data_IF_000750550050
#
_entry.id   IF_000750550050
#
_cell.length_a   1.000
_cell.length_b   1.000
_cell.length_c   1.000
_cell.angle_alpha   90.00
_cell.angle_beta   90.00
_cell.angle_gamma   90.00
#
_symmetry.space_group_name_H-M   'P 1'
#
loop_
_entity.id
_entity.type
_entity.pdbx_description
1 polymer ?
2 non-polymer ?
3 water ?
#
# COMPACT_ATOMS: atom_id res chain seq x y z
N UNK A 9 2.36 -23.36 19.03
CA UNK A 9 1.25 -22.91 19.88
C UNK A 9 1.68 -22.80 21.35
N UNK A 10 2.17 -23.91 21.91
CA UNK A 10 3.02 -23.80 23.09
C UNK A 10 4.40 -23.28 22.71
N UNK A 11 4.96 -23.84 21.62
CA UNK A 11 6.12 -23.23 20.99
C UNK A 11 5.87 -21.76 20.70
N UNK A 12 4.67 -21.43 20.22
CA UNK A 12 4.39 -20.06 19.80
C UNK A 12 4.38 -19.09 20.99
N UNK A 13 3.84 -19.53 22.15
CA UNK A 13 3.78 -18.63 23.30
C UNK A 13 5.13 -18.50 24.00
N UNK A 14 5.96 -19.54 23.94
CA UNK A 14 7.31 -19.45 24.49
C UNK A 14 8.16 -18.50 23.67
N UNK A 15 8.01 -18.53 22.33
CA UNK A 15 8.76 -17.61 21.47
C UNK A 15 8.37 -16.15 21.75
N UNK A 16 7.09 -15.89 22.05
CA UNK A 16 6.64 -14.50 22.18
C UNK A 16 7.15 -13.86 23.46
N UNK A 17 7.22 -14.64 24.54
CA UNK A 17 7.80 -14.17 25.80
C UNK A 17 9.31 -14.09 25.75
N UNK A 18 9.94 -14.68 24.73
CA UNK A 18 11.38 -14.59 24.54
C UNK A 18 11.78 -13.44 23.64
N UNK A 19 10.90 -12.45 23.47
CA UNK A 19 11.18 -11.27 22.67
C UNK A 19 11.73 -10.14 23.54
N UNK A 20 11.01 -9.81 24.60
CA UNK A 20 11.38 -8.70 25.44
C UNK A 20 10.17 -8.19 26.19
N UNK A 21 10.36 -7.05 26.86
CA UNK A 21 9.34 -6.45 27.71
C UNK A 21 9.59 -4.95 27.78
N UNK A 22 8.56 -4.22 28.20
CA UNK A 22 8.63 -2.77 28.36
C UNK A 22 8.71 -2.43 29.84
N UNK A 23 9.83 -1.84 30.26
CA UNK A 23 9.94 -1.26 31.61
C UNK A 23 9.66 0.24 31.48
N UNK A 24 8.41 0.61 31.70
CA UNK A 24 7.97 1.98 31.50
C UNK A 24 7.97 2.34 30.03
N UNK A 25 8.61 3.45 29.69
CA UNK A 25 8.67 3.91 28.32
C UNK A 25 9.88 3.36 27.56
N UNK A 26 10.46 2.27 28.03
CA UNK A 26 11.67 1.71 27.45
C UNK A 26 11.50 0.22 27.24
N UNK A 27 11.92 -0.25 26.06
CA UNK A 27 11.79 -1.66 25.68
C UNK A 27 13.15 -2.32 25.85
N UNK A 28 13.17 -3.45 26.57
CA UNK A 28 14.40 -4.20 26.80
C UNK A 28 14.31 -5.50 26.01
N UNK A 29 15.22 -5.69 25.06
CA UNK A 29 15.25 -6.91 24.31
C UNK A 29 15.80 -8.05 25.16
N UNK A 30 15.74 -9.25 24.60
CA UNK A 30 16.45 -10.37 25.15
C UNK A 30 17.43 -10.88 24.11
N UNK A 31 18.56 -11.45 24.54
CA UNK A 31 19.63 -11.77 23.57
C UNK A 31 19.18 -12.69 22.45
N UNK A 32 18.13 -13.49 22.64
CA UNK A 32 17.59 -14.36 21.61
C UNK A 32 16.39 -13.72 20.93
N UNK A 33 16.43 -12.40 20.75
CA UNK A 33 15.32 -11.68 20.13
C UNK A 33 15.29 -11.92 18.63
N UNK A 34 16.40 -11.64 17.94
CA UNK A 34 16.45 -11.88 16.51
C UNK A 34 16.04 -13.31 16.18
N UNK A 35 16.44 -14.25 17.04
CA UNK A 35 16.12 -15.65 16.82
C UNK A 35 14.63 -15.89 16.96
N UNK A 36 14.02 -15.29 17.97
CA UNK A 36 12.60 -15.49 18.20
C UNK A 36 11.77 -14.89 17.07
N UNK A 37 12.12 -13.65 16.66
CA UNK A 37 11.41 -12.98 15.57
C UNK A 37 11.40 -13.88 14.34
N UNK A 38 12.54 -14.46 14.01
CA UNK A 38 12.61 -15.35 12.85
C UNK A 38 11.79 -16.62 13.05
N UNK A 39 11.71 -17.13 14.29
CA UNK A 39 10.88 -18.30 14.53
C UNK A 39 9.41 -17.99 14.26
N UNK A 40 8.95 -16.81 14.68
CA UNK A 40 7.58 -16.41 14.40
C UNK A 40 7.31 -16.38 12.90
N UNK A 41 8.30 -15.92 12.12
CA UNK A 41 8.13 -15.96 10.66
C UNK A 41 7.93 -17.40 10.18
N UNK A 42 8.72 -18.34 10.71
CA UNK A 42 8.58 -19.74 10.31
C UNK A 42 7.20 -20.28 10.65
N UNK A 43 6.68 -19.96 11.84
CA UNK A 43 5.32 -20.39 12.20
C UNK A 43 4.28 -19.89 11.20
N UNK A 44 4.36 -18.61 10.82
CA UNK A 44 3.38 -18.03 9.91
C UNK A 44 3.43 -18.72 8.55
N UNK A 45 4.59 -19.23 8.15
CA UNK A 45 4.71 -19.96 6.89
C UNK A 45 4.17 -21.39 6.97
N UNK A 46 3.91 -21.92 8.17
CA UNK A 46 3.37 -23.28 8.33
C UNK A 46 1.98 -23.27 8.97
N UNK A 47 1.28 -22.15 8.97
CA UNK A 47 -0.05 -22.09 9.58
C UNK A 47 -1.07 -22.84 8.72
N UNK A 48 -2.16 -23.25 9.38
CA UNK A 48 -3.23 -24.01 8.75
C UNK A 48 -4.09 -23.11 7.86
N UNK A 49 -5.23 -23.65 7.40
CA UNK A 49 -6.18 -22.85 6.64
C UNK A 49 -7.00 -21.90 7.51
N UNK A 50 -7.04 -22.13 8.82
CA UNK A 50 -7.62 -21.20 9.78
C UNK A 50 -6.77 -19.94 9.99
N UNK A 51 -5.52 -19.92 9.51
CA UNK A 51 -4.55 -18.88 9.84
C UNK A 51 -4.50 -18.67 11.36
N UNK A 52 -4.30 -19.79 12.06
CA UNK A 52 -4.28 -19.77 13.51
C UNK A 52 -3.12 -18.95 14.07
N UNK A 53 -1.95 -19.03 13.41
CA UNK A 53 -0.76 -18.37 13.94
C UNK A 53 -0.96 -16.86 13.97
N UNK A 54 -1.33 -16.26 12.83
CA UNK A 54 -1.55 -14.82 12.82
C UNK A 54 -2.72 -14.41 13.71
N UNK A 55 -3.68 -15.31 13.95
CA UNK A 55 -4.75 -15.03 14.90
C UNK A 55 -4.24 -15.06 16.34
N UNK A 56 -3.37 -16.02 16.67
CA UNK A 56 -2.80 -16.06 18.01
C UNK A 56 -1.91 -14.85 18.27
N UNK A 57 -1.02 -14.53 17.33
CA UNK A 57 -0.16 -13.37 17.49
C UNK A 57 -0.99 -12.09 17.53
N UNK A 58 -2.07 -12.05 16.74
CA UNK A 58 -2.98 -10.91 16.79
C UNK A 58 -3.64 -10.77 18.16
N UNK A 59 -4.29 -11.84 18.63
CA UNK A 59 -4.83 -11.88 19.99
C UNK A 59 -3.82 -11.35 21.01
N UNK A 60 -2.57 -11.83 20.93
CA UNK A 60 -1.55 -11.46 21.90
C UNK A 60 -1.02 -10.03 21.71
N UNK A 61 -1.40 -9.35 20.63
CA UNK A 61 -0.91 -8.00 20.36
C UNK A 61 0.63 -7.95 20.33
N UNK A 62 1.24 -8.93 19.68
CA UNK A 62 2.71 -8.95 19.58
C UNK A 62 3.19 -7.77 18.76
N UNK A 63 2.57 -7.53 17.60
CA UNK A 63 2.96 -6.38 16.78
C UNK A 63 3.05 -5.11 17.63
N UNK A 64 2.01 -4.83 18.43
CA UNK A 64 1.97 -3.59 19.21
C UNK A 64 2.86 -3.66 20.45
N UNK A 65 2.78 -4.76 21.19
CA UNK A 65 3.48 -4.87 22.46
C UNK A 65 4.99 -5.04 22.27
N UNK A 66 5.41 -5.64 21.16
CA UNK A 66 6.80 -6.01 20.97
C UNK A 66 7.39 -5.45 19.67
N UNK A 67 6.81 -5.80 18.50
CA UNK A 67 7.45 -5.50 17.21
C UNK A 67 7.61 -4.00 16.98
N UNK A 68 6.56 -3.20 17.20
CA UNK A 68 6.70 -1.76 17.06
C UNK A 68 7.69 -1.15 18.04
N UNK A 69 7.71 -1.53 19.32
CA UNK A 69 8.81 -1.08 20.20
C UNK A 69 10.17 -1.42 19.64
N UNK A 70 10.36 -2.66 19.16
CA UNK A 70 11.66 -3.04 18.61
C UNK A 70 12.00 -2.15 17.42
N UNK A 71 11.02 -1.92 16.54
CA UNK A 71 11.25 -1.12 15.34
C UNK A 71 11.69 0.30 15.70
N UNK A 72 11.04 0.93 16.66
CA UNK A 72 11.30 2.34 16.92
C UNK A 72 12.53 2.54 17.81
N UNK A 73 12.74 1.65 18.77
CA UNK A 73 13.82 1.83 19.74
C UNK A 73 15.12 1.13 19.37
N UNK A 74 15.07 0.01 18.65
CA UNK A 74 16.26 -0.79 18.41
C UNK A 74 16.58 -0.90 16.93
N UNK A 75 16.37 0.18 16.18
CA UNK A 75 16.55 0.12 14.73
C UNK A 75 18.01 0.13 14.28
N UNK A 76 18.97 0.31 15.20
CA UNK A 76 20.38 0.27 14.81
C UNK A 76 20.96 -1.14 14.78
N UNK A 77 20.28 -2.10 15.40
CA UNK A 77 20.55 -3.53 15.21
C UNK A 77 20.00 -3.91 13.84
N UNK A 78 20.85 -3.87 12.81
CA UNK A 78 20.38 -4.03 11.44
C UNK A 78 19.72 -5.38 11.18
N UNK A 79 20.29 -6.53 11.57
CA UNK A 79 19.61 -7.79 11.25
C UNK A 79 18.27 -7.93 11.93
N UNK A 80 18.13 -7.46 13.18
CA UNK A 80 16.87 -7.54 13.90
C UNK A 80 15.80 -6.64 13.28
N UNK A 81 16.14 -5.39 12.98
CA UNK A 81 15.22 -4.48 12.31
C UNK A 81 14.69 -5.09 11.01
N UNK A 82 15.58 -5.67 10.20
CA UNK A 82 15.17 -6.32 8.95
C UNK A 82 14.23 -7.50 9.22
N UNK A 83 14.51 -8.28 10.27
CA UNK A 83 13.65 -9.42 10.63
C UNK A 83 12.26 -8.93 11.02
N UNK A 84 12.20 -7.89 11.85
CA UNK A 84 10.92 -7.35 12.30
C UNK A 84 10.11 -6.80 11.13
N UNK A 85 10.75 -6.12 10.18
CA UNK A 85 10.04 -5.62 9.02
C UNK A 85 9.36 -6.78 8.30
N UNK A 86 10.12 -7.84 8.02
CA UNK A 86 9.60 -9.04 7.34
C UNK A 86 8.37 -9.60 8.04
N UNK A 87 8.45 -9.74 9.36
CA UNK A 87 7.35 -10.23 10.16
C UNK A 87 6.14 -9.31 10.06
N UNK A 88 6.36 -7.99 10.16
CA UNK A 88 5.26 -7.04 10.07
C UNK A 88 4.61 -7.04 8.70
N UNK A 89 5.38 -7.23 7.62
CA UNK A 89 4.79 -7.29 6.29
C UNK A 89 3.85 -8.47 6.20
N UNK A 90 4.29 -9.62 6.74
CA UNK A 90 3.47 -10.82 6.70
C UNK A 90 2.21 -10.65 7.54
N UNK A 91 2.35 -10.09 8.75
CA UNK A 91 1.22 -9.87 9.66
C UNK A 91 0.21 -8.83 9.17
N UNK A 92 0.62 -7.90 8.30
CA UNK A 92 -0.25 -6.83 7.80
C UNK A 92 -0.82 -7.18 6.43
N UNK A 93 -0.59 -8.41 5.95
CA UNK A 93 -1.15 -8.85 4.68
C UNK A 93 -2.69 -8.66 4.68
N UNK A 94 -3.28 -8.19 3.58
CA UNK A 94 -4.74 -8.09 3.51
C UNK A 94 -5.38 -9.45 3.74
N UNK A 95 -6.52 -9.43 4.44
CA UNK A 95 -7.23 -10.65 4.81
C UNK A 95 -7.70 -11.42 3.58
N UNK A 96 -8.06 -10.71 2.52
CA UNK A 96 -8.42 -11.36 1.27
C UNK A 96 -7.30 -12.26 0.79
N UNK A 97 -6.06 -11.78 0.90
CA UNK A 97 -4.91 -12.52 0.42
C UNK A 97 -4.50 -13.67 1.35
N UNK A 98 -4.94 -13.64 2.61
CA UNK A 98 -4.63 -14.70 3.57
C UNK A 98 -5.48 -15.94 3.35
N UNK A 99 -6.80 -15.76 3.30
CA UNK A 99 -7.75 -16.85 3.07
C UNK A 99 -8.11 -17.03 1.60
N UNK A 100 -7.61 -16.20 0.71
CA UNK A 100 -8.03 -16.28 -0.67
C UNK A 100 -9.36 -15.60 -0.92
N UNK A 101 -10.46 -16.36 -0.86
CA UNK A 101 -11.80 -15.84 -1.10
C UNK A 101 -12.53 -15.58 0.22
N UNK A 102 -13.77 -15.11 0.12
CA UNK A 102 -14.54 -14.78 1.31
C UNK A 102 -15.20 -16.03 1.88
N UNK A 103 -15.02 -16.34 3.16
CA UNK A 103 -15.70 -17.50 3.73
C UNK A 103 -17.22 -17.35 3.71
N UNK A 104 -17.90 -18.42 3.31
CA UNK A 104 -19.34 -18.49 3.38
C UNK A 104 -19.83 -19.25 4.61
N UNK A 105 -19.00 -20.12 5.16
CA UNK A 105 -19.40 -20.86 6.35
C UNK A 105 -19.29 -19.95 7.57
N UNK A 106 -20.10 -20.21 8.60
CA UNK A 106 -19.98 -19.42 9.84
C UNK A 106 -18.67 -19.67 10.57
N UNK A 107 -17.86 -20.61 10.06
CA UNK A 107 -16.59 -20.97 10.68
C UNK A 107 -15.46 -20.08 10.18
N UNK A 108 -14.96 -20.36 8.97
CA UNK A 108 -13.94 -19.54 8.36
C UNK A 108 -14.32 -18.07 8.39
N UNK A 109 -15.62 -17.77 8.35
CA UNK A 109 -16.04 -16.38 8.39
C UNK A 109 -15.66 -15.73 9.71
N UNK A 110 -15.80 -16.42 10.83
CA UNK A 110 -15.35 -15.87 12.10
C UNK A 110 -13.84 -15.65 12.09
N UNK A 111 -13.11 -16.52 11.41
CA UNK A 111 -11.67 -16.36 11.27
C UNK A 111 -11.33 -15.10 10.46
N UNK A 112 -11.72 -15.09 9.19
CA UNK A 112 -11.55 -13.92 8.34
C UNK A 112 -11.80 -12.62 9.08
N UNK A 113 -12.92 -12.53 9.80
CA UNK A 113 -13.26 -11.30 10.49
C UNK A 113 -12.35 -11.06 11.69
N UNK A 114 -11.79 -12.13 12.25
CA UNK A 114 -10.82 -11.92 13.32
C UNK A 114 -9.48 -11.43 12.75
N UNK A 115 -9.04 -12.00 11.63
CA UNK A 115 -7.87 -11.50 10.95
C UNK A 115 -8.03 -10.02 10.62
N UNK A 116 -9.21 -9.63 10.16
CA UNK A 116 -9.46 -8.24 9.78
C UNK A 116 -9.46 -7.32 10.99
N UNK A 117 -9.99 -7.82 12.13
CA UNK A 117 -9.99 -7.04 13.37
C UNK A 117 -8.57 -6.76 13.82
N UNK A 118 -7.68 -7.72 13.61
CA UNK A 118 -6.29 -7.52 14.02
C UNK A 118 -5.59 -6.55 13.06
N UNK A 119 -5.89 -6.64 11.75
CA UNK A 119 -5.41 -5.65 10.78
C UNK A 119 -5.84 -4.23 11.15
N UNK A 120 -7.14 -4.04 11.49
CA UNK A 120 -7.59 -2.71 11.90
C UNK A 120 -6.83 -2.20 13.11
N UNK A 121 -6.50 -3.09 14.04
CA UNK A 121 -5.73 -2.66 15.22
C UNK A 121 -4.30 -2.27 14.86
N UNK A 122 -3.68 -3.04 13.95
CA UNK A 122 -2.35 -2.68 13.49
C UNK A 122 -2.37 -1.30 12.82
N UNK A 123 -3.44 -1.02 12.06
CA UNK A 123 -3.56 0.26 11.38
C UNK A 123 -3.56 1.41 12.37
N UNK A 124 -4.26 1.23 13.51
CA UNK A 124 -4.28 2.31 14.51
C UNK A 124 -2.96 2.42 15.27
N UNK A 125 -2.28 1.30 15.52
CA UNK A 125 -0.95 1.36 16.15
C UNK A 125 0.03 2.14 15.29
N UNK A 126 -0.08 2.02 13.96
CA UNK A 126 0.87 2.68 13.09
C UNK A 126 0.61 4.19 12.99
N UNK A 127 -0.51 4.67 13.48
CA UNK A 127 -0.75 6.10 13.64
C UNK A 127 0.29 6.77 14.52
N UNK A 128 1.55 6.79 14.11
CA UNK A 128 2.57 7.31 15.02
C UNK A 128 3.74 7.81 14.19
N UNK A 129 4.12 9.06 14.45
CA UNK A 129 5.15 9.70 13.66
C UNK A 129 6.51 9.05 13.86
N UNK A 130 6.72 8.35 14.98
CA UNK A 130 8.02 7.73 15.19
C UNK A 130 8.15 6.44 14.39
N UNK A 131 7.09 5.65 14.29
CA UNK A 131 7.12 4.48 13.41
C UNK A 131 7.46 4.90 11.98
N UNK A 132 6.71 5.86 11.45
CA UNK A 132 6.97 6.33 10.09
C UNK A 132 8.28 7.10 10.01
N UNK A 133 8.65 7.78 11.11
CA UNK A 133 9.96 8.41 11.17
C UNK A 133 11.09 7.44 10.93
N UNK A 134 11.04 6.29 11.62
CA UNK A 134 12.07 5.26 11.43
C UNK A 134 12.02 4.69 10.01
N UNK A 135 10.83 4.35 9.52
CA UNK A 135 10.73 3.85 8.15
C UNK A 135 11.29 4.87 7.15
N UNK A 136 10.93 6.15 7.32
CA UNK A 136 11.40 7.15 6.36
C UNK A 136 12.91 7.38 6.43
N UNK A 137 13.47 7.47 7.66
CA UNK A 137 14.92 7.59 7.80
C UNK A 137 15.62 6.44 7.08
N UNK A 138 15.16 5.20 7.37
CA UNK A 138 15.79 4.04 6.77
C UNK A 138 15.67 4.08 5.27
N UNK A 139 14.48 4.38 4.76
CA UNK A 139 14.30 4.45 3.31
C UNK A 139 15.20 5.53 2.70
N UNK A 140 15.22 6.72 3.33
CA UNK A 140 16.11 7.80 2.89
C UNK A 140 17.56 7.31 2.74
N UNK A 141 18.10 6.69 3.81
CA UNK A 141 19.46 6.17 3.75
C UNK A 141 19.63 5.15 2.63
N UNK A 142 18.74 4.15 2.55
CA UNK A 142 18.82 3.14 1.49
C UNK A 142 18.85 3.75 0.10
N UNK A 143 18.15 4.87 -0.10
CA UNK A 143 18.05 5.46 -1.44
C UNK A 143 19.24 6.36 -1.75
N UNK A 144 19.89 6.93 -0.73
CA UNK A 144 21.12 7.67 -0.97
C UNK A 144 22.15 6.82 -1.70
N UNK A 145 22.28 5.55 -1.34
CA UNK A 145 23.09 4.64 -2.14
C UNK A 145 22.65 4.71 -3.60
N UNK A 146 23.63 4.73 -4.50
CA UNK A 146 23.31 4.64 -5.91
C UNK A 146 22.51 3.40 -6.21
N UNK A 147 21.85 3.34 -7.37
CA UNK A 147 21.02 2.18 -7.68
C UNK A 147 21.87 0.93 -7.93
N UNK A 148 22.96 1.07 -8.69
CA UNK A 148 23.84 -0.07 -8.97
C UNK A 148 25.00 -0.16 -7.99
N UNK A 149 24.87 0.44 -6.81
CA UNK A 149 25.85 0.34 -5.75
C UNK A 149 25.27 -0.26 -4.48
N UNK A 150 23.97 -0.55 -4.47
CA UNK A 150 23.31 -1.17 -3.33
C UNK A 150 23.06 -2.64 -3.64
N UNK A 151 23.12 -3.46 -2.59
CA UNK A 151 23.04 -4.90 -2.72
C UNK A 151 21.58 -5.36 -2.82
N UNK A 152 21.39 -6.63 -3.17
CA UNK A 152 20.04 -7.17 -3.20
C UNK A 152 19.37 -7.11 -1.83
N UNK A 153 20.15 -7.24 -0.75
CA UNK A 153 19.57 -7.04 0.57
C UNK A 153 19.05 -5.62 0.72
N UNK A 154 19.72 -4.66 0.08
CA UNK A 154 19.27 -3.27 0.14
C UNK A 154 17.95 -3.09 -0.62
N UNK A 155 17.90 -3.57 -1.86
CA UNK A 155 16.65 -3.51 -2.62
C UNK A 155 15.54 -4.29 -1.93
N UNK A 156 15.87 -5.43 -1.34
CA UNK A 156 14.86 -6.23 -0.67
C UNK A 156 14.26 -5.47 0.52
N UNK A 157 15.08 -4.71 1.24
CA UNK A 157 14.55 -3.93 2.34
C UNK A 157 13.74 -2.73 1.85
N UNK A 158 14.12 -2.11 0.74
CA UNK A 158 13.28 -1.07 0.15
C UNK A 158 11.91 -1.65 -0.15
N UNK A 159 11.90 -2.78 -0.81
CA UNK A 159 10.65 -3.42 -1.19
C UNK A 159 9.76 -3.68 0.02
N UNK A 160 10.34 -4.19 1.12
CA UNK A 160 9.53 -4.54 2.26
C UNK A 160 9.02 -3.32 2.98
N UNK A 161 9.82 -2.26 3.04
CA UNK A 161 9.28 -1.04 3.60
C UNK A 161 8.07 -0.60 2.78
N UNK A 162 8.21 -0.53 1.48
CA UNK A 162 7.08 -0.09 0.67
C UNK A 162 5.86 -1.01 0.84
N UNK A 163 6.07 -2.35 0.89
CA UNK A 163 4.95 -3.29 1.11
C UNK A 163 4.27 -3.07 2.44
N UNK A 164 5.05 -2.77 3.48
CA UNK A 164 4.47 -2.52 4.78
C UNK A 164 3.61 -1.26 4.78
N UNK A 165 4.11 -0.17 4.19
CA UNK A 165 3.33 1.07 4.11
C UNK A 165 2.05 0.80 3.29
N UNK A 166 2.22 0.12 2.16
CA UNK A 166 1.09 -0.29 1.33
C UNK A 166 0.04 -1.04 2.18
N UNK A 167 0.49 -2.07 2.91
CA UNK A 167 -0.45 -2.89 3.65
C UNK A 167 -1.20 -2.08 4.69
N UNK A 168 -0.50 -1.19 5.38
CA UNK A 168 -1.12 -0.39 6.44
C UNK A 168 -2.13 0.62 5.87
N UNK A 169 -1.83 1.20 4.72
CA UNK A 169 -2.80 2.08 4.07
C UNK A 169 -3.98 1.28 3.51
N UNK A 170 -3.73 0.03 3.10
CA UNK A 170 -4.78 -0.80 2.49
C UNK A 170 -5.91 -1.14 3.45
N UNK A 171 -5.60 -1.34 4.72
CA UNK A 171 -6.58 -1.75 5.67
C UNK A 171 -7.81 -0.81 5.64
N UNK A 172 -9.03 -1.37 5.51
CA UNK A 172 -9.42 -2.79 5.45
C UNK A 172 -9.72 -3.44 4.09
N UNK A 173 -9.66 -2.76 2.93
CA UNK A 173 -10.11 -3.39 1.69
C UNK A 173 -9.60 -2.64 0.46
N UNK A 174 -9.83 -3.27 -0.71
CA UNK A 174 -9.38 -2.79 -2.02
C UNK A 174 -10.15 -1.53 -2.46
N UNK A 175 -9.65 -0.92 -3.53
CA UNK A 175 -10.38 0.09 -4.29
C UNK A 175 -11.15 -0.58 -5.44
N UNK A 185 -11.89 6.14 8.80
CA UNK A 185 -11.73 7.52 8.35
C UNK A 185 -10.62 8.23 9.14
N UNK A 186 -10.77 8.33 10.47
CA UNK A 186 -9.76 9.00 11.29
C UNK A 186 -8.44 8.23 11.31
N UNK A 187 -8.49 6.89 11.34
CA UNK A 187 -7.26 6.11 11.38
C UNK A 187 -6.43 6.37 10.11
N UNK A 188 -7.08 6.36 8.95
CA UNK A 188 -6.35 6.61 7.71
C UNK A 188 -5.83 8.03 7.71
N UNK A 189 -6.65 8.97 8.12
CA UNK A 189 -6.20 10.35 8.31
C UNK A 189 -4.96 10.45 9.21
N UNK A 190 -4.92 9.74 10.34
CA UNK A 190 -3.73 9.79 11.18
C UNK A 190 -2.52 9.24 10.49
N UNK A 191 -2.69 8.18 9.67
CA UNK A 191 -1.57 7.66 8.91
C UNK A 191 -1.07 8.72 7.92
N UNK A 192 -2.01 9.34 7.20
CA UNK A 192 -1.63 10.38 6.23
C UNK A 192 -0.83 11.47 6.93
N UNK A 193 -1.26 11.88 8.11
CA UNK A 193 -0.51 12.95 8.77
C UNK A 193 0.88 12.47 9.19
N UNK A 194 0.98 11.24 9.67
CA UNK A 194 2.28 10.68 9.98
C UNK A 194 3.16 10.55 8.76
N UNK A 195 2.58 10.22 7.59
CA UNK A 195 3.35 10.19 6.36
C UNK A 195 3.85 11.59 6.02
N UNK A 196 3.02 12.58 6.25
CA UNK A 196 3.43 13.96 5.99
C UNK A 196 4.53 14.38 6.98
N UNK A 197 4.33 14.18 8.26
CA UNK A 197 5.31 14.74 9.22
C UNK A 197 6.64 14.00 9.19
N UNK A 198 6.63 12.73 8.88
CA UNK A 198 7.86 11.96 8.78
C UNK A 198 8.70 12.28 7.55
N UNK A 199 8.18 12.96 6.53
CA UNK A 199 8.95 13.08 5.28
C UNK A 199 8.81 11.92 4.31
N UNK A 200 8.07 10.88 4.65
CA UNK A 200 7.84 9.80 3.70
C UNK A 200 7.14 10.30 2.43
N UNK A 201 6.27 11.34 2.56
CA UNK A 201 5.66 11.96 1.39
C UNK A 201 6.70 12.41 0.38
N UNK A 202 7.75 13.09 0.82
CA UNK A 202 8.82 13.50 -0.09
C UNK A 202 9.58 12.33 -0.71
N UNK A 203 9.78 11.24 0.03
CA UNK A 203 10.43 10.07 -0.55
C UNK A 203 9.55 9.43 -1.63
N UNK A 204 8.23 9.38 -1.40
CA UNK A 204 7.31 8.84 -2.42
C UNK A 204 7.34 9.67 -3.69
N UNK A 205 7.31 11.00 -3.58
CA UNK A 205 7.41 11.86 -4.76
C UNK A 205 8.75 11.68 -5.43
N UNK A 206 9.82 11.54 -4.66
CA UNK A 206 11.12 11.29 -5.28
C UNK A 206 11.07 10.01 -6.10
N UNK A 207 10.61 8.91 -5.48
CA UNK A 207 10.52 7.63 -6.17
C UNK A 207 9.67 7.71 -7.42
N UNK A 208 8.51 8.39 -7.35
CA UNK A 208 7.62 8.49 -8.50
C UNK A 208 8.27 9.22 -9.66
N UNK A 209 9.03 10.27 -9.38
CA UNK A 209 9.57 11.13 -10.42
C UNK A 209 10.92 10.66 -10.98
N UNK A 210 11.47 9.56 -10.50
CA UNK A 210 12.86 9.19 -10.82
C UNK A 210 12.91 8.04 -11.82
N UNK A 211 13.56 8.27 -12.99
CA UNK A 211 13.72 7.20 -13.98
C UNK A 211 14.51 6.01 -13.44
N UNK A 212 15.48 6.27 -12.58
CA UNK A 212 16.30 5.23 -11.98
C UNK A 212 15.55 4.34 -10.98
N UNK A 213 14.39 4.77 -10.46
CA UNK A 213 13.62 3.94 -9.53
C UNK A 213 12.37 3.34 -10.17
N UNK A 214 12.38 3.17 -11.51
CA UNK A 214 11.21 2.59 -12.15
C UNK A 214 10.88 1.20 -11.64
N UNK A 215 11.82 0.49 -10.99
CA UNK A 215 11.43 -0.83 -10.52
C UNK A 215 10.37 -0.77 -9.41
N UNK A 216 10.20 0.39 -8.76
CA UNK A 216 9.30 0.51 -7.62
C UNK A 216 7.97 1.15 -8.01
N UNK A 217 7.74 1.39 -9.31
CA UNK A 217 6.63 2.22 -9.74
C UNK A 217 5.27 1.60 -9.40
N UNK A 218 5.11 0.25 -9.46
CA UNK A 218 3.82 -0.31 -9.11
C UNK A 218 3.54 -0.12 -7.61
N UNK A 219 4.57 -0.36 -6.79
CA UNK A 219 4.44 -0.16 -5.35
C UNK A 219 4.06 1.30 -5.05
N UNK A 220 4.77 2.24 -5.67
CA UNK A 220 4.50 3.63 -5.35
C UNK A 220 3.10 4.03 -5.80
N UNK A 221 2.66 3.57 -7.00
CA UNK A 221 1.30 3.91 -7.40
C UNK A 221 0.28 3.34 -6.45
N UNK A 222 0.52 2.13 -5.89
CA UNK A 222 -0.48 1.59 -4.98
C UNK A 222 -0.55 2.45 -3.75
N UNK A 223 0.61 2.85 -3.24
CA UNK A 223 0.62 3.65 -2.01
C UNK A 223 -0.08 4.99 -2.23
N UNK A 224 0.23 5.67 -3.34
CA UNK A 224 -0.34 7.00 -3.61
C UNK A 224 -1.83 6.90 -3.81
N UNK A 225 -2.28 5.90 -4.61
CA UNK A 225 -3.71 5.70 -4.74
C UNK A 225 -4.38 5.43 -3.41
N UNK A 226 -3.79 4.62 -2.53
CA UNK A 226 -4.44 4.39 -1.28
C UNK A 226 -4.46 5.64 -0.38
N UNK A 227 -3.44 6.49 -0.48
CA UNK A 227 -3.43 7.77 0.30
C UNK A 227 -4.65 8.60 -0.02
N UNK A 228 -5.16 8.52 -1.25
CA UNK A 228 -6.25 9.38 -1.70
C UNK A 228 -7.60 8.69 -1.72
N UNK A 229 -7.71 7.55 -1.07
CA UNK A 229 -8.90 6.73 -1.23
C UNK A 229 -10.15 7.41 -0.67
N UNK A 230 -10.03 8.22 0.37
CA UNK A 230 -11.27 8.78 0.88
C UNK A 230 -11.70 10.07 0.17
N UNK A 231 -11.15 10.40 -1.01
CA UNK A 231 -11.18 11.81 -1.37
C UNK A 231 -11.94 12.00 -2.67
N UNK A 232 -12.45 13.20 -2.84
CA UNK A 232 -13.15 13.59 -4.06
C UNK A 232 -12.27 14.57 -4.83
N UNK A 233 -11.88 14.30 -6.09
CA UNK A 233 -10.83 15.13 -6.72
C UNK A 233 -11.23 16.57 -6.97
N UNK A 234 -12.51 16.83 -7.29
CA UNK A 234 -12.96 18.20 -7.46
C UNK A 234 -12.96 18.98 -6.16
N UNK A 235 -13.38 18.35 -5.06
CA UNK A 235 -13.36 19.02 -3.77
C UNK A 235 -11.95 19.33 -3.37
N UNK A 236 -11.07 18.38 -3.57
CA UNK A 236 -9.70 18.63 -3.17
C UNK A 236 -9.05 19.74 -3.96
N UNK A 237 -9.49 19.94 -5.22
CA UNK A 237 -8.94 20.99 -6.06
C UNK A 237 -9.42 22.36 -5.62
N UNK A 238 -10.40 22.44 -4.75
CA UNK A 238 -10.77 23.71 -4.17
C UNK A 238 -11.78 24.47 -4.98
N UNK A 239 -12.56 23.77 -5.77
CA UNK A 239 -13.77 24.31 -6.34
C UNK A 239 -14.89 23.33 -5.99
N UNK A 240 -15.04 23.05 -4.69
CA UNK A 240 -16.16 22.28 -4.16
C UNK A 240 -16.25 20.89 -4.78
N UNK A 249 -15.69 14.19 6.53
CA UNK A 249 -14.64 13.87 5.59
C UNK A 249 -13.33 14.21 6.30
N UNK A 250 -12.19 14.21 5.60
CA UNK A 250 -10.92 14.43 6.29
C UNK A 250 -10.85 15.84 6.90
N UNK A 251 -10.07 15.98 7.97
CA UNK A 251 -9.78 17.28 8.58
C UNK A 251 -9.13 18.22 7.57
N UNK A 252 -9.39 19.53 7.72
CA UNK A 252 -8.84 20.52 6.79
C UNK A 252 -7.33 20.41 6.60
N UNK A 253 -6.55 20.23 7.67
CA UNK A 253 -5.11 20.23 7.43
C UNK A 253 -4.64 18.97 6.71
N UNK A 254 -5.40 17.88 6.82
CA UNK A 254 -5.11 16.68 6.00
C UNK A 254 -5.49 16.94 4.56
N UNK A 255 -6.67 17.58 4.32
CA UNK A 255 -7.08 17.88 2.95
C UNK A 255 -6.08 18.80 2.29
N UNK A 256 -5.55 19.81 3.03
CA UNK A 256 -4.57 20.69 2.40
C UNK A 256 -3.28 19.96 2.06
N UNK A 257 -2.84 19.08 2.94
CA UNK A 257 -1.66 18.31 2.65
C UNK A 257 -1.91 17.46 1.40
N UNK A 258 -3.10 16.87 1.30
CA UNK A 258 -3.36 16.02 0.13
C UNK A 258 -3.41 16.86 -1.15
N UNK A 259 -4.05 18.02 -1.11
CA UNK A 259 -4.05 18.95 -2.21
C UNK A 259 -2.65 19.30 -2.65
N UNK A 260 -1.77 19.60 -1.69
CA UNK A 260 -0.38 19.96 -2.01
C UNK A 260 0.36 18.76 -2.61
N UNK A 261 0.16 17.58 -2.02
CA UNK A 261 0.82 16.37 -2.52
C UNK A 261 0.36 16.09 -3.96
N UNK A 262 -0.94 16.19 -4.19
CA UNK A 262 -1.49 15.91 -5.52
C UNK A 262 -0.98 16.92 -6.54
N UNK A 263 -0.94 18.20 -6.19
CA UNK A 263 -0.34 19.22 -7.05
C UNK A 263 1.09 18.93 -7.43
N UNK A 264 1.95 18.62 -6.44
CA UNK A 264 3.31 18.31 -6.75
C UNK A 264 3.39 17.01 -7.60
N UNK A 265 2.58 16.02 -7.25
CA UNK A 265 2.55 14.75 -7.99
C UNK A 265 2.25 14.99 -9.47
N UNK A 266 1.18 15.79 -9.77
CA UNK A 266 0.86 16.12 -11.15
C UNK A 266 2.01 16.91 -11.82
N UNK A 267 2.58 17.89 -11.11
CA UNK A 267 3.61 18.75 -11.72
C UNK A 267 4.86 17.96 -12.11
N UNK A 268 5.30 17.04 -11.27
CA UNK A 268 6.57 16.37 -11.41
C UNK A 268 6.53 14.86 -11.66
N UNK A 269 5.43 14.15 -11.39
CA UNK A 269 5.57 12.69 -11.25
C UNK A 269 4.60 11.86 -12.07
N UNK A 270 3.38 12.38 -12.29
CA UNK A 270 2.29 11.55 -12.86
C UNK A 270 2.68 10.94 -14.21
N UNK A 271 3.19 11.73 -15.14
CA UNK A 271 3.47 11.21 -16.48
C UNK A 271 4.53 10.10 -16.40
N UNK A 272 5.59 10.34 -15.65
CA UNK A 272 6.66 9.35 -15.51
C UNK A 272 6.17 8.07 -14.83
N UNK A 273 5.42 8.22 -13.71
CA UNK A 273 4.98 7.07 -12.95
C UNK A 273 3.96 6.26 -13.73
N UNK A 274 3.01 6.94 -14.39
CA UNK A 274 1.97 6.23 -15.12
C UNK A 274 2.56 5.52 -16.36
N UNK A 275 3.58 6.13 -16.95
CA UNK A 275 4.28 5.52 -18.07
C UNK A 275 5.03 4.28 -17.64
N UNK A 276 5.71 4.35 -16.51
CA UNK A 276 6.41 3.17 -16.02
C UNK A 276 5.47 2.06 -15.56
N UNK A 277 4.31 2.38 -14.93
CA UNK A 277 3.37 1.35 -14.51
C UNK A 277 2.82 0.64 -15.73
N UNK A 278 2.44 1.40 -16.73
CA UNK A 278 1.84 0.76 -17.91
C UNK A 278 2.84 -0.17 -18.58
N UNK A 279 4.10 0.23 -18.60
CA UNK A 279 5.17 -0.63 -19.12
C UNK A 279 5.28 -1.95 -18.38
N UNK A 280 5.33 -1.91 -17.05
CA UNK A 280 5.24 -3.11 -16.23
C UNK A 280 3.98 -3.92 -16.53
N UNK A 281 2.86 -3.25 -16.79
CA UNK A 281 1.63 -4.04 -16.90
C UNK A 281 1.62 -4.81 -18.21
N UNK A 282 2.26 -4.24 -19.21
CA UNK A 282 2.25 -4.85 -20.54
C UNK A 282 3.34 -5.90 -20.66
N UNK A 283 4.49 -5.66 -20.04
CA UNK A 283 5.61 -6.57 -20.15
C UNK A 283 5.53 -7.75 -19.20
N UNK A 284 4.76 -7.66 -18.11
CA UNK A 284 4.76 -8.69 -17.06
C UNK A 284 3.37 -9.29 -16.86
N UNK A 285 2.67 -9.56 -17.96
CA UNK A 285 1.34 -10.15 -17.84
C UNK A 285 1.37 -11.42 -16.99
N UNK A 286 2.44 -12.22 -17.10
CA UNK A 286 2.52 -13.47 -16.36
C UNK A 286 2.36 -13.27 -14.85
N UNK A 287 2.82 -12.13 -14.32
CA UNK A 287 2.81 -11.91 -12.88
C UNK A 287 1.44 -11.53 -12.34
N UNK A 288 0.44 -11.36 -13.20
CA UNK A 288 -0.92 -10.95 -12.83
C UNK A 288 -0.86 -9.82 -11.80
N UNK A 289 -0.22 -8.74 -12.21
CA UNK A 289 -0.29 -7.50 -11.48
C UNK A 289 -1.72 -6.98 -11.41
N UNK A 290 -2.02 -6.28 -10.33
CA UNK A 290 -3.32 -5.61 -10.18
C UNK A 290 -3.21 -4.29 -10.96
N UNK A 291 -3.93 -4.20 -12.09
CA UNK A 291 -3.92 -2.97 -12.88
C UNK A 291 -5.07 -2.03 -12.50
N UNK A 292 -5.82 -2.36 -11.47
CA UNK A 292 -6.89 -1.52 -11.02
C UNK A 292 -6.36 -0.20 -10.45
N UNK A 293 -5.14 -0.20 -9.85
CA UNK A 293 -4.54 1.06 -9.35
C UNK A 293 -4.32 2.05 -10.49
N UNK A 294 -3.85 1.58 -11.65
CA UNK A 294 -3.69 2.44 -12.83
C UNK A 294 -5.02 3.04 -13.24
N UNK A 295 -6.10 2.24 -13.19
CA UNK A 295 -7.42 2.72 -13.62
C UNK A 295 -7.95 3.74 -12.63
N UNK A 296 -7.75 3.44 -11.34
CA UNK A 296 -8.20 4.32 -10.28
C UNK A 296 -7.48 5.66 -10.37
N UNK A 297 -6.14 5.62 -10.54
CA UNK A 297 -5.31 6.82 -10.59
C UNK A 297 -5.60 7.67 -11.81
N UNK A 298 -5.76 7.06 -12.99
CA UNK A 298 -6.15 7.83 -14.16
C UNK A 298 -7.41 8.63 -13.86
N UNK A 299 -8.46 8.00 -13.34
CA UNK A 299 -9.73 8.70 -13.12
C UNK A 299 -9.56 9.80 -12.04
N UNK A 300 -8.80 9.53 -11.00
CA UNK A 300 -8.69 10.52 -9.92
C UNK A 300 -7.85 11.71 -10.34
N UNK A 301 -6.62 11.45 -10.78
CA UNK A 301 -5.69 12.51 -11.07
C UNK A 301 -6.03 13.29 -12.34
N UNK A 302 -6.58 12.64 -13.39
CA UNK A 302 -7.08 13.45 -14.49
C UNK A 302 -8.25 14.32 -14.09
N UNK A 303 -9.16 13.83 -13.22
CA UNK A 303 -10.28 14.66 -12.73
C UNK A 303 -9.76 15.87 -11.93
N UNK A 304 -8.74 15.66 -11.11
CA UNK A 304 -8.15 16.78 -10.36
C UNK A 304 -7.48 17.78 -11.29
N UNK A 305 -6.69 17.30 -12.26
CA UNK A 305 -5.97 18.19 -13.17
C UNK A 305 -6.93 19.12 -13.90
N UNK A 306 -8.06 18.57 -14.30
CA UNK A 306 -9.08 19.26 -15.06
C UNK A 306 -9.84 20.25 -14.15
N UNK A 307 -10.17 19.83 -12.94
CA UNK A 307 -10.89 20.69 -11.99
C UNK A 307 -10.04 21.86 -11.55
N UNK A 308 -8.75 21.65 -11.38
CA UNK A 308 -7.83 22.68 -10.99
C UNK A 308 -7.43 23.57 -12.16
N UNK A 309 -7.86 23.25 -13.37
CA UNK A 309 -7.39 23.99 -14.56
C UNK A 309 -5.87 24.00 -14.68
N UNK A 310 -5.24 22.87 -14.38
CA UNK A 310 -3.86 22.74 -14.71
C UNK A 310 -3.70 22.59 -16.23
N UNK A 311 -2.47 22.77 -16.71
CA UNK A 311 -2.23 22.56 -18.14
C UNK A 311 -2.35 21.09 -18.54
N UNK A 312 -2.86 20.81 -19.75
CA UNK A 312 -3.10 19.41 -20.16
C UNK A 312 -1.84 18.57 -20.22
N UNK A 313 -0.69 19.21 -20.42
CA UNK A 313 0.56 18.50 -20.52
C UNK A 313 0.89 17.68 -19.30
N UNK A 314 0.38 18.06 -18.11
CA UNK A 314 0.72 17.26 -16.93
C UNK A 314 0.08 15.86 -16.92
N UNK A 315 -0.96 15.63 -17.75
CA UNK A 315 -1.57 14.31 -17.88
C UNK A 315 -1.44 13.74 -19.31
N UNK A 316 -0.46 14.24 -20.06
CA UNK A 316 -0.35 13.85 -21.48
C UNK A 316 -0.14 12.34 -21.62
N UNK A 317 0.55 11.72 -20.67
CA UNK A 317 0.80 10.30 -20.73
C UNK A 317 -0.48 9.51 -20.78
N UNK A 318 -1.56 9.97 -20.16
CA UNK A 318 -2.84 9.26 -20.23
C UNK A 318 -3.86 10.04 -21.03
N UNK A 319 -3.43 10.99 -21.83
CA UNK A 319 -4.39 11.69 -22.70
C UNK A 319 -3.95 11.54 -24.16
N UNK A 320 -4.30 10.41 -24.75
CA UNK A 320 -3.71 10.06 -26.06
C UNK A 320 -4.59 8.95 -26.63
N UNK A 321 -4.42 8.68 -27.95
CA UNK A 321 -5.17 7.57 -28.57
C UNK A 321 -4.70 6.24 -28.00
N UNK A 322 -3.40 6.13 -27.69
CA UNK A 322 -2.91 4.91 -27.09
C UNK A 322 -3.60 4.60 -25.77
N UNK A 323 -3.86 5.63 -24.96
CA UNK A 323 -4.59 5.39 -23.70
C UNK A 323 -6.03 4.97 -23.93
N UNK A 324 -6.73 5.62 -24.88
CA UNK A 324 -8.07 5.13 -25.23
C UNK A 324 -8.03 3.67 -25.56
N UNK A 325 -7.06 3.29 -26.38
CA UNK A 325 -6.98 1.90 -26.86
C UNK A 325 -6.76 0.96 -25.72
N UNK A 326 -5.83 1.34 -24.82
CA UNK A 326 -5.50 0.55 -23.65
C UNK A 326 -6.70 0.37 -22.69
N UNK A 327 -7.42 1.46 -22.39
CA UNK A 327 -8.59 1.29 -21.51
C UNK A 327 -9.65 0.47 -22.20
N UNK A 328 -9.82 0.67 -23.51
CA UNK A 328 -10.81 -0.14 -24.22
C UNK A 328 -10.45 -1.63 -24.15
N UNK A 329 -9.16 -1.95 -24.33
CA UNK A 329 -8.69 -3.35 -24.28
C UNK A 329 -8.98 -3.98 -22.93
N UNK A 330 -8.75 -3.22 -21.85
CA UNK A 330 -9.01 -3.71 -20.51
C UNK A 330 -10.52 -3.87 -20.28
N UNK A 331 -11.32 -2.91 -20.74
CA UNK A 331 -12.75 -3.00 -20.54
C UNK A 331 -13.34 -4.20 -21.28
N UNK A 332 -12.82 -4.48 -22.48
CA UNK A 332 -13.25 -5.65 -23.26
C UNK A 332 -12.89 -6.93 -22.56
N UNK A 333 -11.66 -7.00 -22.07
CA UNK A 333 -11.20 -8.18 -21.34
C UNK A 333 -12.01 -8.42 -20.08
N UNK A 334 -12.21 -7.38 -19.25
CA UNK A 334 -12.96 -7.57 -18.03
C UNK A 334 -14.38 -8.05 -18.28
N UNK A 335 -15.03 -7.47 -19.29
CA UNK A 335 -16.39 -7.76 -19.60
C UNK A 335 -16.51 -9.20 -20.08
N UNK A 336 -15.60 -9.58 -20.97
CA UNK A 336 -15.55 -10.98 -21.40
C UNK A 336 -15.33 -11.96 -20.22
N UNK A 337 -14.42 -11.65 -19.30
CA UNK A 337 -14.23 -12.50 -18.13
C UNK A 337 -15.45 -12.53 -17.22
N UNK A 338 -16.16 -11.40 -17.08
CA UNK A 338 -17.34 -11.39 -16.22
C UNK A 338 -18.38 -12.40 -16.78
N UNK A 339 -18.39 -12.56 -18.09
CA UNK A 339 -19.36 -13.44 -18.74
C UNK A 339 -18.87 -14.88 -18.93
N UNK A 340 -17.57 -15.16 -18.74
CA UNK A 340 -17.03 -16.51 -18.93
C UNK A 340 -16.39 -17.11 -17.69
N UNK A 341 -15.81 -16.32 -16.78
CA UNK A 341 -15.18 -16.84 -15.57
C UNK A 341 -16.15 -16.59 -14.43
N UNK A 342 -17.26 -17.34 -14.49
CA UNK A 342 -18.45 -17.04 -13.70
C UNK A 342 -18.25 -17.25 -12.23
N UNK A 343 -17.31 -18.11 -11.85
CA UNK A 343 -17.04 -18.22 -10.45
C UNK A 343 -16.44 -16.94 -9.89
N UNK A 344 -15.92 -16.06 -10.73
CA UNK A 344 -15.37 -14.78 -10.21
C UNK A 344 -16.10 -13.57 -10.82
N UNK A 345 -17.37 -13.77 -11.23
CA UNK A 345 -18.08 -12.74 -11.96
C UNK A 345 -18.10 -11.40 -11.21
N UNK A 346 -18.33 -11.45 -9.90
CA UNK A 346 -18.39 -10.24 -9.09
C UNK A 346 -17.05 -9.49 -9.10
N UNK A 347 -15.92 -10.20 -9.13
CA UNK A 347 -14.61 -9.51 -9.14
C UNK A 347 -14.38 -8.87 -10.48
N UNK A 348 -14.72 -9.56 -11.55
CA UNK A 348 -14.57 -9.01 -12.88
C UNK A 348 -15.49 -7.81 -13.06
N UNK A 349 -16.72 -7.84 -12.49
CA UNK A 349 -17.62 -6.69 -12.58
C UNK A 349 -17.03 -5.46 -11.88
N UNK A 350 -16.39 -5.66 -10.72
CA UNK A 350 -15.68 -4.55 -10.04
C UNK A 350 -14.55 -3.99 -10.91
N UNK A 351 -13.73 -4.83 -11.49
CA UNK A 351 -12.69 -4.37 -12.42
C UNK A 351 -13.26 -3.62 -13.61
N UNK A 352 -14.37 -4.13 -14.16
CA UNK A 352 -15.04 -3.48 -15.27
C UNK A 352 -15.54 -2.09 -14.88
N UNK A 353 -16.02 -1.95 -13.66
CA UNK A 353 -16.46 -0.66 -13.17
C UNK A 353 -15.31 0.36 -13.04
N UNK A 354 -14.12 -0.08 -12.64
CA UNK A 354 -12.99 0.85 -12.55
C UNK A 354 -12.50 1.25 -13.94
N UNK A 355 -12.50 0.33 -14.89
CA UNK A 355 -12.07 0.64 -16.22
C UNK A 355 -13.07 1.61 -16.84
N UNK A 356 -14.35 1.36 -16.61
CA UNK A 356 -15.34 2.24 -17.20
C UNK A 356 -15.24 3.63 -16.64
N UNK A 357 -15.00 3.75 -15.33
CA UNK A 357 -14.84 5.08 -14.74
C UNK A 357 -13.62 5.82 -15.34
N UNK A 358 -12.52 5.10 -15.59
CA UNK A 358 -11.35 5.69 -16.26
C UNK A 358 -11.73 6.17 -17.68
N UNK A 359 -12.49 5.35 -18.42
CA UNK A 359 -12.95 5.72 -19.75
C UNK A 359 -13.84 6.95 -19.70
N UNK A 360 -14.74 7.02 -18.73
CA UNK A 360 -15.61 8.22 -18.59
C UNK A 360 -14.79 9.45 -18.36
N UNK A 361 -13.68 9.34 -17.59
CA UNK A 361 -12.84 10.50 -17.36
C UNK A 361 -12.09 10.89 -18.62
N UNK A 362 -11.66 9.94 -19.44
CA UNK A 362 -11.08 10.30 -20.73
C UNK A 362 -12.08 11.03 -21.60
N UNK A 363 -13.30 10.50 -21.68
CA UNK A 363 -14.34 11.11 -22.49
C UNK A 363 -14.68 12.49 -22.00
N UNK A 364 -14.77 12.66 -20.67
CA UNK A 364 -15.06 14.00 -20.10
C UNK A 364 -13.94 14.97 -20.39
N UNK A 365 -12.69 14.53 -20.32
CA UNK A 365 -11.58 15.41 -20.59
C UNK A 365 -11.54 15.85 -22.06
N UNK A 366 -11.70 14.88 -23.01
CA UNK A 366 -11.67 15.21 -24.43
C UNK A 366 -12.85 16.10 -24.79
N UNK A 367 -13.99 15.85 -24.21
CA UNK A 367 -15.18 16.60 -24.55
C UNK A 367 -15.06 18.06 -24.14
N UNK A 368 -14.26 18.37 -23.11
CA UNK A 368 -14.06 19.77 -22.72
C UNK A 368 -12.94 20.44 -23.52
N UNK A 369 -12.27 19.71 -24.42
CA UNK A 369 -11.27 20.31 -25.30
C UNK A 369 -11.86 20.98 -26.54
N UNK A 370 -13.11 20.68 -26.93
CA UNK A 370 -13.78 21.50 -27.96
C UNK A 370 -14.22 22.88 -27.40
X LIG B 1 -1.31 9.30 -29.63
X LIG B 1 -1.37 7.97 -29.02
X LIG B 1 -0.08 9.95 -29.15
X LIG B 1 -2.37 10.16 -29.36
X LIG B 1 -1.08 9.05 -31.09
X LIG C 1 -0.80 24.67 -4.18
X LIG C 1 0.19 25.06 -5.20
X LIG C 1 -0.22 23.73 -3.18
X LIG C 1 -1.11 25.91 -3.46
X LIG C 1 -1.95 23.97 -4.84
X LIG D 1 -5.21 16.56 12.56
X LIG D 1 -5.06 15.41 13.45
X LIG D 1 -4.54 16.18 11.32
X LIG D 1 -6.63 16.75 12.22
X LIG D 1 -4.64 17.77 13.20
X LIG E 1 15.07 -16.69 7.75
X LIG E 1 16.31 -17.18 8.35
X LIG E 1 14.53 -17.65 6.79
X LIG E 1 14.12 -16.42 8.84
X LIG E 1 15.36 -15.42 7.07
#
# INVERSE_FOLDING_TARGET
DPMDLHMMNCELLATCSALGYLEGDTYHKEPDCLESVKDLIRYLRHEDETRDVRQQLGAAQILQSDLLPILTQHHQDKPLFDAVIRLMVNLTQPALLCFGNLPKEPSFRHHFLQVLTYLQAYKEAFASEKAFGVLSETLYELLQLGWEERQEEDNLLIERILLLVRNILHVPADLDQEKKIDDDASAHDQLLWAIHLSGLDDLLLFLASSSAEEQWSLHVLEIVSLMFRDQNPEQLAGVGGSTGSTQRRSALNVRLFLRDFCSEFLENCYNRLMGSVKDHLLREKAQQHDETYYMWALAFFMAFNRAASFRPGLVSETLSVRTFHFIEQNLTNYYEMMLTDRKEAASWARRMHLALKAYQELLATVNEMDISPDEAVRE
SO4 S O1 O2 O3 O4
SO4 S O1 O2 O3 O4
SO4 S O1 O2 O3 O4
SO4 S O1 O2 O3 O4
#
